data_IF_906303766136
#
_entry.id   IF_906303766136
#
_cell.length_a   1.000
_cell.length_b   1.000
_cell.length_c   1.000
_cell.angle_alpha   90.00
_cell.angle_beta   90.00
_cell.angle_gamma   90.00
#
_symmetry.space_group_name_H-M   'P 1'
#
loop_
_entity.id
_entity.type
_entity.pdbx_description
1 polymer ?
#
# COMPACT_ATOMS: atom_id res chain seq x y z
N UNK A 1 -13.50 -6.65 -29.54
CA UNK A 1 -12.83 -6.36 -28.04
C UNK A 1 -14.33 -5.95 -27.84
N UNK A 2 -14.85 -6.47 -26.81
CA UNK A 2 -16.06 -5.83 -25.97
C UNK A 2 -15.50 -4.13 -25.13
N UNK A 3 -16.16 -2.91 -24.92
CA UNK A 3 -16.45 -1.94 -24.91
C UNK A 3 -15.91 -1.76 -22.91
N UNK A 4 -16.05 -2.76 -22.41
CA UNK A 4 -15.16 -2.64 -21.08
C UNK A 4 -14.08 -3.06 -21.33
N UNK A 5 -13.53 -4.37 -21.89
CA UNK A 5 -11.88 -4.19 -22.26
C UNK A 5 -11.36 -3.47 -22.39
N UNK A 6 -11.89 -2.51 -23.59
CA UNK A 6 -11.03 -1.55 -24.29
C UNK A 6 -11.00 -0.25 -23.15
N UNK A 7 -12.15 0.16 -22.83
CA UNK A 7 -11.56 0.79 -21.43
C UNK A 7 -11.03 0.66 -20.20
N UNK A 8 -10.63 -0.74 -19.99
CA UNK A 8 -9.75 -0.85 -18.86
C UNK A 8 -8.70 -1.07 -19.45
N UNK A 9 -8.06 -1.12 -21.08
CA UNK A 9 -6.77 -1.38 -21.77
C UNK A 9 -6.36 0.08 -21.21
N UNK A 10 -7.05 1.15 -21.99
CA UNK A 10 -6.57 2.34 -22.14
C UNK A 10 -6.48 3.03 -20.56
N UNK A 11 -7.11 3.07 -19.30
CA UNK A 11 -7.20 3.23 -18.03
C UNK A 11 -5.71 2.61 -17.28
N UNK A 12 -5.24 1.42 -17.93
CA UNK A 12 -4.13 0.72 -17.34
C UNK A 12 -2.91 0.78 -18.33
N UNK A 13 -3.08 1.88 -19.08
CA UNK A 13 -1.72 2.34 -20.03
C UNK A 13 -0.68 3.26 -19.37
N UNK A 14 0.02 2.41 -19.17
CA UNK A 14 1.46 3.15 -18.19
C UNK A 14 2.22 4.62 -18.29
N UNK A 15 1.43 4.82 -20.10
CA UNK A 15 1.70 6.50 -20.57
C UNK A 15 0.36 7.41 -20.24
N UNK A 16 -0.63 6.97 -20.23
CA UNK A 16 -2.34 7.52 -19.66
C UNK A 16 -1.59 7.73 -17.98
N UNK A 17 -1.22 6.77 -17.33
CA UNK A 17 -1.23 6.75 -15.70
C UNK A 17 -0.19 7.83 -15.75
N UNK A 18 1.09 8.10 -16.08
CA UNK A 18 2.32 9.18 -16.07
C UNK A 18 1.43 10.42 -16.46
N UNK A 19 0.68 10.25 -16.98
CA UNK A 19 0.29 11.57 -17.72
C UNK A 19 -0.89 12.31 -16.78
N UNK A 20 -1.52 11.30 -15.88
CA UNK A 20 -2.59 11.39 -14.86
C UNK A 20 -1.50 12.19 -13.80
N UNK A 21 -0.43 11.12 -13.21
CA UNK A 21 0.26 12.09 -12.10
C UNK A 21 1.24 12.96 -11.78
N UNK A 22 0.90 13.21 -13.51
CA UNK A 22 2.02 14.88 -13.76
C UNK A 22 0.69 16.10 -14.24
N UNK A 23 -0.68 15.57 -14.55
CA UNK A 23 -1.76 16.73 -14.26
C UNK A 23 -2.08 16.41 -13.13
N UNK A 24 -1.86 15.21 -11.88
CA UNK A 24 -2.28 15.96 -10.33
C UNK A 24 -1.44 16.79 -9.69
N UNK A 25 -0.04 16.69 -10.02
CA UNK A 25 1.41 17.15 -9.53
C UNK A 25 1.39 18.81 -9.97
N UNK A 26 1.08 18.91 -11.58
CA UNK A 26 0.51 20.02 -11.72
C UNK A 26 -0.55 21.02 -11.06
N UNK A 27 -1.15 20.32 -11.12
CA UNK A 27 -2.61 20.86 -10.02
C UNK A 27 -2.18 21.26 -9.35
N UNK A 28 -1.35 20.40 -8.35
CA UNK A 28 -0.97 21.19 -7.16
C UNK A 28 -0.33 22.20 -6.80
N UNK A 29 0.84 21.92 -7.75
CA UNK A 29 1.58 23.32 -7.73
C UNK A 29 0.74 24.59 -8.56
N UNK A 30 -0.32 24.66 -9.52
CA UNK A 30 -1.15 25.46 -9.47
C UNK A 30 -1.71 26.20 -8.45
N UNK A 31 -2.80 24.90 -7.37
CA UNK A 31 -3.52 25.27 -6.63
C UNK A 31 -2.57 25.70 -5.40
N UNK A 32 -1.68 25.68 -4.74
CA UNK A 32 -0.68 25.77 -3.99
C UNK A 32 0.45 27.15 -4.58
N UNK A 33 0.04 27.86 -5.27
CA UNK A 33 1.11 29.00 -5.69
C UNK A 33 0.94 30.32 -4.72
N UNK A 34 -0.14 30.10 -4.88
CA UNK A 34 -0.93 31.75 -3.53
C UNK A 34 -0.44 31.32 -1.94
N UNK A 35 -0.22 29.91 -1.70
CA UNK A 35 -0.21 29.44 -0.25
C UNK A 35 -1.31 28.78 0.40
N UNK A 36 -2.31 29.42 -0.35
CA UNK A 36 -4.38 29.81 0.42
C UNK A 36 -5.12 28.45 -0.20
N UNK A 37 -5.02 27.39 -0.41
CA UNK A 37 -5.57 26.47 -0.91
C UNK A 37 -6.91 26.54 -0.38
N UNK A 38 -8.12 27.48 -1.34
CA UNK A 38 -9.49 27.43 -1.37
C UNK A 38 -10.20 26.50 -0.64
N UNK A 39 -11.46 26.52 -0.42
CA UNK A 39 -12.54 24.84 0.61
C UNK A 39 -12.85 24.26 -0.97
N UNK A 40 -13.00 25.34 -2.04
CA UNK A 40 -13.31 24.48 -3.59
C UNK A 40 -12.10 23.95 -4.53
N UNK A 41 -11.29 24.33 -4.12
CA UNK A 41 -9.90 23.28 -4.80
C UNK A 41 -9.80 22.17 -3.92
N UNK A 42 -9.52 22.58 -2.57
CA UNK A 42 -9.94 21.35 -1.29
C UNK A 42 -10.78 19.88 -2.04
N UNK A 43 -11.78 20.33 -1.93
CA UNK A 43 -12.94 19.87 -2.37
C UNK A 43 -12.97 19.28 -3.53
N UNK A 44 -12.63 19.71 -4.92
CA UNK A 44 -12.63 18.84 -5.94
C UNK A 44 -11.27 17.85 -5.47
N UNK A 45 -9.50 18.50 -5.56
CA UNK A 45 -8.81 16.97 -4.71
C UNK A 45 -9.52 15.99 -4.03
N UNK A 46 -10.46 15.99 -3.09
CA UNK A 46 -10.91 15.22 -1.91
C UNK A 46 -12.25 14.10 -2.77
N UNK A 47 -12.90 14.89 -3.64
CA UNK A 47 -13.71 14.30 -4.40
C UNK A 47 -13.22 13.53 -5.72
N UNK A 48 -12.20 13.79 -6.53
CA UNK A 48 -11.29 13.06 -7.19
C UNK A 48 -10.84 12.11 -6.61
N UNK A 49 -10.05 11.73 -5.69
CA UNK A 49 -9.52 10.76 -4.92
C UNK A 49 -10.55 10.12 -4.35
N UNK A 50 -11.20 10.15 -3.54
CA UNK A 50 -12.72 9.52 -3.58
C UNK A 50 -13.02 8.66 -4.75
N UNK A 51 -13.26 9.48 -5.84
CA UNK A 51 -13.93 8.47 -6.90
C UNK A 51 -12.50 7.44 -7.26
N UNK A 52 -11.63 7.76 -7.80
CA UNK A 52 -10.51 7.16 -7.95
C UNK A 52 -10.46 5.97 -7.15
N UNK A 53 -10.08 6.29 -5.68
CA UNK A 53 -10.23 5.32 -4.50
C UNK A 53 -11.19 4.10 -4.60
N UNK A 54 -12.54 4.61 -4.77
CA UNK A 54 -13.82 3.52 -4.54
C UNK A 54 -13.67 2.75 -5.75
N UNK A 55 -13.39 3.39 -6.93
CA UNK A 55 -13.31 2.70 -8.40
C UNK A 55 -12.57 1.49 -8.80
N UNK A 56 -11.19 1.91 -8.06
CA UNK A 56 -10.01 1.20 -7.66
C UNK A 56 -10.33 0.18 -6.82
N UNK A 57 -11.34 -0.21 -5.71
CA UNK A 57 -11.56 -0.80 -4.36
C UNK A 57 -12.54 -1.79 -5.29
N UNK A 58 -13.71 -1.56 -6.03
CA UNK A 58 -14.69 -1.75 -6.33
C UNK A 58 -14.28 -2.78 -7.47
N UNK A 59 -13.29 -2.51 -8.52
CA UNK A 59 -12.47 -3.11 -9.71
C UNK A 59 -11.65 -4.13 -8.83
N UNK A 60 -11.04 -3.93 -8.04
CA UNK A 60 -10.23 -5.17 -7.45
C UNK A 60 -11.22 -6.17 -6.67
N UNK A 61 -12.05 -5.62 -6.09
CA UNK A 61 -13.27 -6.69 -5.10
C UNK A 61 -13.30 -7.72 -6.07
N UNK A 62 -14.04 -6.79 -7.26
CA UNK A 62 -14.57 -7.70 -7.74
C UNK A 62 -13.98 -8.64 -8.82
N UNK A 63 -12.60 -8.62 -9.20
CA UNK A 63 -12.04 -9.35 -9.48
C UNK A 63 -11.50 -10.32 -7.94
N UNK A 64 -11.47 -10.10 -7.20
CA UNK A 64 -11.55 -11.31 -5.96
C UNK A 64 -12.33 -12.02 -5.61
N UNK A 65 -13.94 -11.79 -6.48
CA UNK A 65 -14.83 -12.61 -6.00
C UNK A 65 -15.33 -13.62 -7.27
N UNK A 66 -14.29 -12.99 -8.51
CA UNK A 66 -14.93 -13.85 -9.80
C UNK A 66 -14.48 -15.44 -9.33
N UNK A 67 -14.94 -16.75 -9.66
CA UNK A 67 -14.46 -17.57 -9.68
C UNK A 67 -13.56 -18.21 -10.50
N UNK A 68 -12.27 -18.97 -9.77
CA UNK A 68 -11.29 -19.06 -10.45
C UNK A 68 -10.71 -20.41 -10.16
N UNK A 69 -9.83 -20.93 -10.93
CA UNK A 69 -9.21 -22.42 -10.43
C UNK A 69 -7.82 -22.15 -9.88
N UNK A 70 -7.44 -20.93 -10.02
CA UNK A 70 -6.41 -20.26 -8.89
C UNK A 70 -6.48 -19.41 -7.97
N UNK A 71 -6.77 -20.13 -6.33
CA UNK A 71 -7.52 -19.00 -5.41
C UNK A 71 -6.51 -18.37 -4.83
N UNK A 72 -5.19 -18.46 -5.32
CA UNK A 72 -4.20 -17.47 -4.96
C UNK A 72 -4.48 -16.00 -5.37
N UNK A 73 -4.68 -16.00 -6.57
CA UNK A 73 -4.96 -14.82 -7.59
C UNK A 73 -5.98 -13.96 -6.74
N UNK A 74 -7.16 -14.78 -6.00
CA UNK A 74 -8.04 -14.00 -5.62
C UNK A 74 -7.46 -13.42 -4.06
N UNK A 75 -6.95 -14.38 -3.65
CA UNK A 75 -6.49 -13.91 -2.51
C UNK A 75 -5.40 -12.33 -2.29
N UNK A 76 -4.81 -12.42 -3.53
CA UNK A 76 -3.93 -11.37 -3.84
C UNK A 76 -4.82 -10.34 -4.36
N UNK A 77 -5.91 -10.28 -5.17
CA UNK A 77 -6.88 -9.31 -5.69
C UNK A 77 -7.41 -8.76 -4.14
N UNK A 78 -8.17 -9.61 -3.40
CA UNK A 78 -8.57 -9.40 -2.16
C UNK A 78 -7.71 -8.78 -0.98
N UNK A 79 -5.99 -9.11 -0.92
CA UNK A 79 -4.94 -8.34 -0.14
C UNK A 79 -5.07 -6.63 -0.79
N UNK A 80 -4.46 -6.75 -1.62
CA UNK A 80 -4.80 -5.23 -2.56
C UNK A 80 -6.20 -4.30 -2.51
N UNK A 81 -7.35 -5.31 -2.57
CA UNK A 81 -8.63 -4.28 -2.22
C UNK A 81 -8.64 -4.00 -0.68
N UNK A 82 -8.21 -4.63 0.33
CA UNK A 82 -8.53 -4.61 1.46
C UNK A 82 -7.12 -3.39 1.85
N UNK A 83 -6.05 -3.33 1.29
CA UNK A 83 -5.19 -2.29 1.31
C UNK A 83 -5.73 -0.85 1.08
N UNK A 84 -6.31 -1.02 -0.16
CA UNK A 84 -6.59 -0.02 -1.15
C UNK A 84 -8.12 1.15 0.21
N UNK A 85 -8.91 -0.10 0.44
CA UNK A 85 -9.70 0.30 1.29
C UNK A 85 -9.23 1.05 2.64
N UNK A 86 -8.68 0.62 3.30
CA UNK A 86 -7.60 1.40 4.62
C UNK A 86 -7.29 2.50 4.00
N UNK A 87 -6.94 2.32 2.91
CA UNK A 87 -6.34 4.21 2.29
C UNK A 87 -7.83 4.99 2.25
N UNK A 88 -8.58 4.34 1.93
CA UNK A 88 -9.68 4.97 1.27
C UNK A 88 -10.46 5.54 2.85
N UNK A 89 -10.61 4.95 3.60
CA UNK A 89 -11.18 5.44 4.77
C UNK A 89 -10.10 6.39 5.75
N UNK A 90 -9.05 6.31 5.61
CA UNK A 90 -8.54 7.35 6.01
C UNK A 90 -7.94 8.62 5.11
N UNK A 91 -8.26 8.38 4.10
CA UNK A 91 -8.60 9.67 3.07
C UNK A 91 -10.12 10.06 3.11
N UNK A 92 -11.33 9.36 3.47
CA UNK A 92 -12.44 9.86 3.68
C UNK A 92 -12.69 10.49 5.05
N UNK A 93 -11.78 10.14 6.47
CA UNK A 93 -10.98 10.83 7.93
C UNK A 93 -11.06 12.44 7.58
N UNK A 94 -9.84 12.00 6.40
CA UNK A 94 -8.85 13.34 6.82
C UNK A 94 -10.22 14.35 5.88
N UNK A 95 -10.57 14.47 4.56
CA UNK A 95 -11.45 15.23 4.51
C UNK A 95 -12.65 15.40 4.70
N UNK A 96 -13.09 14.34 5.05
CA UNK A 96 -14.44 15.05 6.15
C UNK A 96 -13.84 15.95 7.36
N UNK A 97 -12.85 15.67 8.30
CA UNK A 97 -12.66 16.58 8.99
C UNK A 97 -12.26 17.86 8.58
N UNK A 98 -11.69 17.98 7.68
CA UNK A 98 -10.85 19.59 7.06
C UNK A 98 -11.87 19.96 6.41
N UNK A 99 -13.15 19.05 5.92
CA UNK A 99 -14.37 20.03 5.27
C UNK A 99 -15.60 20.55 6.17
N UNK A 100 -15.53 19.71 7.36
CA UNK A 100 -16.38 20.03 8.48
C UNK A 100 -15.52 21.12 9.18
N UNK A 101 -13.97 21.51 9.08
CA UNK A 101 -13.34 22.66 10.02
C UNK A 101 -13.03 21.81 11.19
N UNK A 102 -12.82 20.65 11.26
CA UNK A 102 -12.47 20.01 12.37
C UNK A 102 -11.19 19.40 12.70
N UNK A 103 -10.25 19.40 11.50
CA UNK A 103 -9.16 19.66 11.62
C UNK A 103 -8.35 20.97 10.89
N UNK A 104 -7.50 21.61 11.33
CA UNK A 104 -7.05 22.93 11.23
C UNK A 104 -5.26 22.97 11.22
N UNK A 105 -5.00 21.84 11.90
CA UNK A 105 -3.15 21.83 11.08
C UNK A 105 -2.83 20.17 10.97
N UNK A 106 -2.06 20.14 10.41
CA UNK A 106 -1.71 18.57 10.12
C UNK A 106 -0.06 17.87 11.02
N UNK A 107 0.44 19.02 10.85
CA UNK A 107 1.89 19.22 11.15
C UNK A 107 1.67 20.28 12.22
N UNK A 108 2.19 21.77 11.47
CA UNK A 108 2.62 23.08 11.67
C UNK A 108 1.97 24.06 10.77
N UNK A 109 1.34 24.69 11.38
CA UNK A 109 1.07 26.04 10.54
C UNK A 109 1.84 26.45 9.09
N UNK A 110 2.98 26.52 8.84
CA UNK A 110 3.84 27.15 8.13
C UNK A 110 3.76 26.01 7.16
N UNK A 111 3.67 24.69 7.06
CA UNK A 111 4.16 23.41 6.78
C UNK A 111 3.13 22.57 6.21
N UNK A 112 1.57 22.79 6.88
CA UNK A 112 0.26 22.53 6.60
C UNK A 112 0.42 22.03 4.64
N UNK A 113 0.40 22.84 4.35
CA UNK A 113 0.16 23.36 2.67
C UNK A 113 1.31 22.20 2.16
N UNK A 114 2.40 22.29 2.22
CA UNK A 114 3.69 21.17 1.56
C UNK A 114 3.05 19.43 1.67
N UNK A 115 3.00 19.56 3.02
CA UNK A 115 2.25 18.12 3.31
C UNK A 115 0.89 18.26 2.75
N UNK A 116 0.12 18.90 2.64
CA UNK A 116 -1.50 18.68 2.02
C UNK A 116 -0.98 18.27 0.44
N UNK A 117 -0.14 18.75 -0.05
CA UNK A 117 0.14 18.54 -1.09
C UNK A 117 0.98 17.60 -1.93
N UNK A 118 1.86 17.17 -1.11
CA UNK A 118 2.60 15.86 -0.72
C UNK A 118 1.48 14.83 -0.81
N UNK A 119 0.54 14.96 0.02
CA UNK A 119 -0.03 13.53 0.71
C UNK A 119 -0.89 13.62 -0.79
N UNK A 120 -1.63 14.51 -1.17
CA UNK A 120 -2.36 14.45 -2.84
C UNK A 120 -1.93 13.02 -3.65
N UNK A 121 -0.57 13.84 -3.49
CA UNK A 121 0.11 14.00 -5.02
C UNK A 121 0.71 12.02 -4.76
N UNK A 122 0.84 12.05 -3.53
CA UNK A 122 1.33 10.42 -3.22
C UNK A 122 0.20 9.49 -3.49
N UNK A 123 -1.16 10.17 -3.30
CA UNK A 123 -2.27 8.87 -2.90
C UNK A 123 -2.50 8.89 -4.42
N UNK A 124 -2.81 9.89 -5.36
CA UNK A 124 -2.77 9.79 -7.07
C UNK A 124 -1.89 8.75 -7.59
N UNK A 125 -0.54 8.74 -6.90
CA UNK A 125 0.51 7.76 -7.77
C UNK A 125 0.18 6.41 -7.00
N UNK A 126 -0.11 6.59 -5.73
CA UNK A 126 -0.28 5.05 -5.47
C UNK A 126 -1.62 4.35 -6.50
N UNK A 127 -2.53 4.87 -6.65
CA UNK A 127 -3.51 4.26 -6.99
C UNK A 127 -3.34 3.97 -8.47
N UNK A 128 -2.58 4.85 -8.97
CA UNK A 128 -1.84 5.24 -10.25
C UNK A 128 -1.20 3.52 -11.00
N UNK A 129 -0.25 3.45 -9.74
CA UNK A 129 0.31 2.32 -9.64
C UNK A 129 -1.04 1.02 -9.70
N UNK A 130 -1.58 1.19 -8.41
CA UNK A 130 -2.37 -0.04 -8.31
C UNK A 130 -3.08 -0.35 -9.29
N UNK A 131 -3.68 0.95 -10.26
CA UNK A 131 -4.57 0.45 -11.39
C UNK A 131 -3.39 -0.24 -12.51
N UNK A 132 -2.00 0.34 -12.57
CA UNK A 132 -1.33 -0.08 -13.74
C UNK A 132 -1.05 -1.53 -12.94
N UNK A 133 -0.89 -1.99 -12.01
CA UNK A 133 -0.58 -3.44 -11.37
C UNK A 133 -1.85 -4.49 -11.40
N UNK A 134 -2.62 -3.82 -11.81
CA UNK A 134 -4.34 -4.96 -12.13
C UNK A 134 -4.17 -5.12 -13.20
N UNK A 135 -3.54 -4.70 -14.07
CA UNK A 135 -3.33 -5.28 -15.61
C UNK A 135 -2.42 -6.53 -15.61
N UNK A 136 -0.97 -6.49 -14.49
CA UNK A 136 -0.53 -7.53 -14.70
C UNK A 136 -1.01 -8.95 -13.81
N UNK A 137 -1.43 -8.26 -13.10
CA UNK A 137 -2.41 -9.07 -12.09
C UNK A 137 -3.39 -9.87 -12.94
N UNK A 138 -4.15 -9.60 -13.83
CA UNK A 138 -5.38 -10.02 -14.84
C UNK A 138 -4.65 -10.62 -16.05
N UNK A 139 -3.02 -10.37 -16.39
CA UNK A 139 -2.58 -11.21 -17.36
C UNK A 139 -2.00 -12.66 -16.94
N UNK A 140 -1.76 -12.54 -15.41
CA UNK A 140 -1.58 -14.00 -14.04
C UNK A 140 -2.28 -14.45 -14.24
N UNK A 141 -3.64 -13.78 -14.09
CA UNK A 141 -4.54 -15.11 -13.90
C UNK A 141 -5.03 -15.60 -14.91
N UNK A 142 -4.91 -14.62 -16.13
CA UNK A 142 -5.54 -15.52 -17.39
C UNK A 142 -4.37 -16.48 -18.16
N UNK A 143 -3.44 -15.78 -17.90
CA UNK A 143 -2.33 -17.05 -18.30
C UNK A 143 -2.24 -18.36 -17.81
N UNK A 144 -2.48 -18.16 -16.19
CA UNK A 144 -2.37 -19.57 -14.98
C UNK A 144 -3.82 -20.24 -15.70
N UNK A 145 -4.97 -20.00 -15.87
CA UNK A 145 -6.46 -20.44 -16.62
C UNK A 145 -5.59 -21.49 -17.27
N UNK A 146 -4.74 -21.50 -18.18
CA UNK A 146 -4.39 -21.76 -19.35
C UNK A 146 -3.22 -23.22 -19.07
N UNK A 147 -3.09 -23.23 -18.00
CA UNK A 147 -1.63 -23.89 -17.73
C UNK A 147 -2.41 -25.23 -16.37
N UNK A 148 -3.04 -25.40 -16.77
CA UNK A 148 -3.92 -25.97 -15.03
C UNK A 148 -4.18 -27.91 -16.32
N UNK A 149 -2.91 -28.59 -15.83
CA UNK A 149 -3.30 -29.65 -16.03
C UNK A 149 -2.35 -30.34 -15.25
N UNK A 150 -2.58 -31.03 -14.01
CA UNK A 150 -1.84 -31.84 -13.01
C UNK A 150 -1.48 -30.92 -11.78
N UNK A 151 -1.70 -31.15 -10.51
CA UNK A 151 -1.39 -31.01 -9.29
C UNK A 151 -0.16 -31.57 -8.78
N UNK A 152 1.40 -31.36 -8.31
CA UNK A 152 1.86 -31.99 -7.30
C UNK A 152 1.65 -31.74 -6.05
N UNK A 153 1.87 -32.66 -4.99
CA UNK A 153 2.14 -32.61 -3.92
C UNK A 153 2.97 -31.64 -3.00
N UNK A 154 2.67 -30.96 -2.07
CA UNK A 154 3.43 -30.47 -1.10
C UNK A 154 4.40 -30.61 -0.41
N UNK A 155 5.45 -29.90 -0.97
CA UNK A 155 7.38 -30.86 -0.98
C UNK A 155 7.41 -29.83 0.14
N UNK A 156 7.62 -30.11 1.38
CA UNK A 156 8.47 -29.14 2.58
C UNK A 156 10.02 -28.51 2.06
N UNK A 157 10.44 -27.47 1.60
CA UNK A 157 11.67 -27.45 0.98
C UNK A 157 12.03 -26.52 2.92
N UNK A 158 13.71 -27.08 2.97
CA UNK A 158 13.84 -27.02 4.53
C UNK A 158 13.62 -25.65 4.63
N UNK A 159 13.65 -25.08 5.94
CA UNK A 159 13.10 -23.64 6.61
C UNK A 159 14.60 -23.05 7.37
N UNK A 160 14.66 -22.20 6.42
CA UNK A 160 15.78 -20.92 6.94
C UNK A 160 15.51 -19.99 8.04
N UNK A 161 16.03 -19.72 9.03
CA UNK A 161 15.73 -19.26 9.83
C UNK A 161 15.00 -17.91 9.56
N UNK A 162 15.05 -17.10 8.57
CA UNK A 162 14.56 -15.98 7.75
C UNK A 162 13.30 -16.14 7.27
N UNK A 163 12.75 -17.37 7.17
CA UNK A 163 11.63 -18.45 6.39
C UNK A 163 10.48 -18.46 7.66
N UNK A 164 11.22 -18.96 8.73
CA UNK A 164 10.50 -19.10 9.93
C UNK A 164 9.97 -17.93 10.81
N UNK A 165 11.04 -17.05 10.85
CA UNK A 165 10.65 -15.43 11.02
C UNK A 165 9.87 -14.53 10.43
N UNK A 166 9.56 -14.84 9.11
CA UNK A 166 8.28 -14.11 7.80
C UNK A 166 7.24 -15.20 7.91
N UNK A 167 7.38 -16.25 8.33
CA UNK A 167 5.98 -17.33 8.44
C UNK A 167 5.26 -17.53 10.09
N UNK A 168 6.04 -16.74 11.09
CA UNK A 168 5.43 -15.83 12.31
C UNK A 168 4.80 -14.81 12.42
N UNK A 169 5.95 -13.82 11.47
CA UNK A 169 4.58 -12.44 11.53
C UNK A 169 4.03 -12.40 10.59
N UNK A 170 3.84 -13.55 9.54
CA UNK A 170 2.51 -13.64 8.65
C UNK A 170 1.31 -14.31 9.52
N UNK A 171 1.49 -14.94 10.45
CA UNK A 171 0.30 -15.47 11.08
C UNK A 171 -0.72 -14.23 11.29
N UNK A 172 -2.03 -14.79 10.87
CA UNK A 172 -2.90 -13.51 11.04
C UNK A 172 -3.20 -13.26 12.75
N UNK A 173 -2.82 -14.68 13.54
CA UNK A 173 -2.61 -13.85 15.01
C UNK A 173 -1.61 -13.09 15.64
N UNK A 174 -0.31 -13.20 14.87
CA UNK A 174 0.62 -12.48 14.95
C UNK A 174 -0.22 -10.71 14.59
N UNK A 175 -0.38 -10.29 13.81
CA UNK A 175 -0.56 -9.39 13.01
C UNK A 175 -1.53 -8.98 13.41
N UNK A 176 -3.13 -9.59 14.40
CA UNK A 176 -3.75 -8.98 14.91
C UNK A 176 -3.42 -8.61 16.54
N UNK A 177 -2.24 -9.76 16.78
CA UNK A 177 -1.82 -8.91 18.21
C UNK A 177 -1.41 -7.61 17.93
N UNK A 178 -0.17 -7.45 17.04
CA UNK A 178 0.20 -6.10 16.21
C UNK A 178 -0.51 -5.13 16.31
N UNK A 179 -1.42 -4.99 15.46
CA UNK A 179 -2.93 -3.96 15.37
C UNK A 179 -3.59 -3.44 16.84
N UNK A 180 -3.84 -4.88 17.85
CA UNK A 180 -4.16 -4.23 18.98
C UNK A 180 -3.21 -3.89 19.69
N UNK A 181 -1.58 -4.28 20.02
CA UNK A 181 -0.31 -3.39 20.70
C UNK A 181 -0.26 -2.41 19.88
N UNK A 182 -0.55 -1.96 18.87
CA UNK A 182 -0.69 -0.74 18.03
C UNK A 182 -1.26 0.56 18.94
N UNK A 183 -2.78 -0.18 18.28
CA UNK A 183 -4.00 0.41 19.52
C UNK A 183 -3.68 1.14 20.78
N UNK A 184 -3.13 -0.43 21.66
CA UNK A 184 -3.20 0.20 22.66
C UNK A 184 -1.84 1.08 23.43
N UNK A 185 -0.69 1.06 22.81
CA UNK A 185 0.72 1.31 22.46
C UNK A 185 -0.45 3.44 22.23
N UNK A 186 -1.08 3.76 21.47
CA UNK A 186 -1.63 4.95 21.00
C UNK A 186 -2.53 5.21 22.34
N UNK A 187 -3.44 4.85 22.25
CA UNK A 187 -4.26 5.15 23.94
C UNK A 187 -3.05 5.26 25.17
N UNK A 188 -2.44 4.70 25.73
CA UNK A 188 -1.46 5.25 26.29
C UNK A 188 -0.59 6.52 26.46
N UNK A 189 -0.20 6.25 25.38
CA UNK A 189 1.06 7.80 25.27
C UNK A 189 -0.36 8.99 24.69
N UNK A 190 -1.75 8.82 24.47
CA UNK A 190 -2.67 9.69 24.49
C UNK A 190 -2.95 10.25 25.80
N UNK A 191 -3.04 9.47 26.83
CA UNK A 191 -4.11 10.15 27.98
C UNK A 191 -3.45 11.04 28.39
N UNK A 192 -2.15 11.79 27.99
CA UNK A 192 -1.67 12.88 28.88
C UNK A 192 -1.62 14.16 27.51
N UNK A 193 -2.62 13.85 26.87
CA UNK A 193 -2.97 15.09 25.38
C UNK A 193 -2.03 15.20 24.56
N UNK A 194 -0.51 14.99 25.31
CA UNK A 194 0.74 15.23 24.62
C UNK A 194 2.08 14.45 24.62
N UNK A 195 2.09 14.15 23.26
CA UNK A 195 2.89 12.99 22.69
C UNK A 195 4.30 13.90 22.67
N UNK A 196 5.20 13.23 23.71
CA UNK A 196 6.48 13.60 23.66
C UNK A 196 7.32 13.32 22.46
N UNK A 197 8.26 13.96 22.23
CA UNK A 197 9.36 13.45 21.36
C UNK A 197 9.56 12.09 21.10
N UNK A 198 10.06 11.44 22.15
CA UNK A 198 10.26 10.12 22.51
C UNK A 198 9.39 9.28 21.62
N UNK A 199 7.99 9.34 22.16
CA UNK A 199 7.05 8.73 22.30
C UNK A 199 6.72 8.77 20.83
N UNK A 200 6.87 10.06 20.19
CA UNK A 200 6.23 10.30 18.58
C UNK A 200 7.47 9.83 17.66
N UNK A 201 8.66 9.65 18.39
CA UNK A 201 9.99 8.89 17.69
C UNK A 201 10.45 7.50 17.44
N UNK A 202 9.57 6.40 18.98
CA UNK A 202 9.42 5.15 18.85
C UNK A 202 8.14 5.05 17.70
N UNK A 203 7.16 5.53 17.68
CA UNK A 203 6.19 5.52 16.94
C UNK A 203 6.29 5.61 15.59
N UNK A 204 7.39 6.73 15.28
CA UNK A 204 7.53 7.13 13.62
C UNK A 204 8.67 5.65 13.12
N UNK A 205 9.73 5.51 13.82
CA UNK A 205 11.10 4.60 13.42
C UNK A 205 10.50 3.42 13.76
N UNK A 206 9.82 3.12 14.15
CA UNK A 206 9.25 1.49 14.38
C UNK A 206 8.19 1.64 12.55
N UNK A 207 7.42 2.24 12.15
CA UNK A 207 6.84 2.31 10.96
C UNK A 207 7.94 1.95 9.37
N UNK A 208 8.79 3.23 10.10
CA UNK A 208 9.96 3.46 8.97
C UNK A 208 10.75 1.74 8.66
N UNK A 209 10.79 1.49 9.50
CA UNK A 209 11.73 0.01 9.88
C UNK A 209 10.54 -0.84 9.63
N UNK A 210 9.71 -1.09 9.89
CA UNK A 210 8.31 -2.02 9.09
C UNK A 210 8.52 -2.06 7.40
N UNK A 211 7.81 -1.08 7.00
CA UNK A 211 7.85 -0.45 5.83
C UNK A 211 8.88 -0.73 4.62
N UNK A 212 10.05 -0.47 5.28
CA UNK A 212 11.83 -0.26 4.87
C UNK A 212 11.72 -2.11 4.46
N UNK A 213 11.78 -2.91 5.87
CA UNK A 213 11.83 -4.32 5.56
C UNK A 213 11.12 -4.60 4.81
N UNK A 214 9.57 -4.13 4.47
CA UNK A 214 8.49 -4.95 3.50
C UNK A 214 8.67 -4.34 2.30
N UNK A 215 9.25 -3.19 1.98
CA UNK A 215 9.67 -2.99 0.34
C UNK A 215 10.70 -3.95 0.05
N UNK A 216 12.17 -3.89 0.79
CA UNK A 216 13.51 -4.64 0.72
C UNK A 216 12.60 -5.90 0.54
N UNK A 217 12.14 -6.53 0.92
CA UNK A 217 11.34 -7.92 0.99
C UNK A 217 10.66 -8.17 -0.13
N UNK A 218 9.66 -7.32 -0.63
CA UNK A 218 9.26 -7.47 -2.10
C UNK A 218 9.98 -7.04 -3.03
N UNK A 219 11.23 -6.11 -3.25
CA UNK A 219 11.38 -6.04 -3.65
C UNK A 219 13.13 -7.48 -4.37
N UNK A 220 13.32 -8.15 -3.39
CA UNK A 220 13.89 -9.28 -3.17
C UNK A 220 13.19 -10.54 -4.10
N UNK A 221 11.95 -10.61 -3.57
CA UNK A 221 10.90 -11.28 -4.43
C UNK A 221 10.45 -11.23 -5.63
N UNK A 222 10.71 -9.83 -5.94
CA UNK A 222 10.25 -9.69 -7.49
C UNK A 222 11.81 -10.14 -8.28
N UNK A 223 13.06 -10.49 -7.66
CA UNK A 223 13.92 -10.49 -8.52
C UNK A 223 14.15 -12.19 -8.34
N UNK A 224 13.83 -12.85 -7.30
CA UNK A 224 13.48 -14.34 -7.51
C UNK A 224 12.45 -15.01 -8.74
N UNK A 225 11.79 -14.23 -9.03
CA UNK A 225 10.43 -14.03 -9.90
C UNK A 225 10.90 -14.05 -11.27
N UNK A 226 12.40 -13.43 -11.96
CA UNK A 226 12.56 -12.77 -12.63
C UNK A 226 11.99 -13.81 -14.20
N UNK A 227 11.91 -14.99 -14.01
CA UNK A 227 11.42 -15.71 -15.13
C UNK A 227 10.28 -15.73 -15.51
N UNK A 228 9.20 -15.05 -14.88
CA UNK A 228 7.90 -14.66 -15.20
C UNK A 228 7.53 -13.31 -14.64
N UNK A 229 7.41 -13.12 -16.07
CA UNK A 229 7.56 -11.25 -16.08
C UNK A 229 6.10 -10.53 -15.30
N UNK A 230 4.67 -11.27 -15.72
CA UNK A 230 3.64 -10.96 -15.33
C UNK A 230 3.56 -10.66 -13.63
N UNK A 231 4.15 -11.44 -13.24
CA UNK A 231 4.40 -11.74 -11.39
C UNK A 231 5.21 -10.70 -11.14
N UNK A 232 6.59 -11.03 -11.64
CA UNK A 232 7.32 -9.73 -11.43
C UNK A 232 6.82 -8.55 -11.60
N UNK A 233 6.26 -8.14 -12.35
CA UNK A 233 5.67 -6.77 -12.48
C UNK A 233 4.61 -6.42 -11.90
N UNK A 234 3.44 -7.81 -11.59
CA UNK A 234 2.70 -7.40 -10.37
C UNK A 234 3.10 -7.06 -8.87
N UNK A 235 4.60 -7.82 -8.50
CA UNK A 235 5.37 -7.17 -7.38
C UNK A 235 5.95 -6.21 -6.98
N UNK A 236 6.30 -5.75 -8.40
CA UNK A 236 7.50 -4.32 -8.52
C UNK A 236 6.57 -3.14 -8.58
N UNK A 237 4.71 -3.67 -9.11
CA UNK A 237 4.12 -2.54 -8.93
C UNK A 237 3.64 -2.00 -7.63
N UNK A 238 3.66 -3.52 -6.68
CA UNK A 238 3.22 -3.24 -5.19
C UNK A 238 3.80 -2.68 -4.66
N UNK A 239 5.57 -3.19 -4.71
CA UNK A 239 6.77 -2.42 -4.06
C UNK A 239 7.08 -0.91 -4.28
N UNK A 240 6.34 -0.48 -5.52
CA UNK A 240 6.45 1.03 -6.18
C UNK A 240 4.85 1.46 -5.13
N UNK A 241 3.82 1.03 -4.90
CA UNK A 241 3.20 1.62 -3.86
C UNK A 241 2.94 1.85 -2.78
N UNK A 242 3.76 0.47 -1.82
CA UNK A 242 4.60 0.55 -0.56
C UNK A 242 5.94 1.55 -0.59
N UNK A 243 6.64 2.15 -1.44
CA UNK A 243 7.43 2.98 -1.42
C UNK A 243 6.57 4.45 -1.74
N UNK A 244 5.78 4.53 -2.19
CA UNK A 244 4.79 5.90 -2.37
C UNK A 244 4.22 5.93 -0.24
N UNK A 245 3.65 5.28 0.13
CA UNK A 245 3.61 5.24 1.37
C UNK A 245 4.41 5.33 2.40
N UNK A 246 5.77 4.63 2.01
CA UNK A 246 6.64 4.81 2.83
C UNK A 246 7.07 6.50 3.13
N UNK A 247 7.03 6.77 1.70
CA UNK A 247 8.07 8.30 1.83
C UNK A 247 6.62 8.98 2.32
N UNK A 248 5.56 8.69 2.14
CA UNK A 248 4.58 9.71 3.03
C UNK A 248 4.67 10.07 4.85
N UNK A 249 4.48 8.55 4.68
CA UNK A 249 5.11 8.40 6.57
C UNK A 249 6.18 9.14 6.85
N UNK A 250 7.79 9.08 6.15
CA UNK A 250 8.43 9.82 6.33
C UNK A 250 8.63 11.03 6.49
N UNK A 251 7.76 11.74 5.37
CA UNK A 251 7.63 13.41 5.43
C UNK A 251 6.92 13.86 6.65
N UNK A 252 5.66 12.45 7.02
CA UNK A 252 4.86 13.20 8.17
C UNK A 252 5.65 13.35 9.82
N UNK A 253 6.60 12.33 9.72
CA UNK A 253 7.52 12.39 10.70
C UNK A 253 8.54 12.59 11.05
N UNK A 254 9.07 12.92 9.87
CA UNK A 254 10.18 13.95 10.02
C UNK A 254 9.95 15.41 9.98
N UNK A 255 9.23 15.94 9.47
CA UNK A 255 8.28 17.19 9.86
C UNK A 255 7.83 17.68 10.92
N UNK A 256 7.07 16.79 11.47
CA UNK A 256 6.92 16.13 13.14
C UNK A 256 8.02 16.29 13.96
N UNK A 257 9.07 15.81 13.80
CA UNK A 257 10.31 15.52 14.81
C UNK A 257 10.66 16.98 14.51
N UNK A 258 10.95 17.14 13.49
CA UNK A 258 11.58 18.83 13.11
C UNK A 258 11.06 19.87 14.27
N UNK A 259 9.42 19.85 14.35
CA UNK A 259 9.02 21.18 14.66
C UNK A 259 9.07 20.64 16.36
N UNK A 260 8.71 19.36 16.99
CA UNK A 260 9.12 18.74 18.11
C UNK A 260 10.43 19.20 18.85
N UNK A 261 11.33 19.31 18.00
CA UNK A 261 13.15 19.49 18.29
C UNK A 261 12.87 21.57 17.98
N UNK A 262 12.16 21.86 17.26
CA UNK A 262 12.05 23.34 17.66
C UNK A 262 11.55 24.08 18.97
N UNK A 263 10.76 22.85 19.14
CA UNK A 263 9.99 23.50 20.73
C UNK A 263 10.86 22.80 21.39
N UNK A 264 11.62 22.23 21.76
CA UNK A 264 12.41 21.75 22.68
C UNK A 264 13.99 22.69 23.16
N UNK A 265 14.06 23.39 21.59
CA UNK A 265 15.20 24.23 21.05
C UNK A 265 14.53 25.93 21.91
N UNK A 266 13.48 25.95 22.42
CA UNK A 266 12.95 27.33 22.90
C UNK A 266 13.08 28.12 21.33
N UNK A 267 12.46 27.35 20.33
CA UNK A 267 11.60 28.55 19.05
C UNK A 267 10.55 28.73 19.73
N UNK A 268 10.36 30.24 19.64
CA UNK A 268 8.92 30.71 19.12
C UNK A 268 8.28 30.53 18.36
N UNK A 269 7.49 29.37 17.71
CA UNK A 269 6.63 28.71 16.82
C UNK A 269 5.03 29.65 17.22
N UNK A 270 4.69 29.99 16.56
CA UNK A 270 3.38 30.47 16.39
C UNK A 270 2.71 29.25 17.54
N UNK A 271 2.19 29.77 18.08
CA UNK A 271 1.04 28.92 19.85
C UNK A 271 -0.05 28.35 19.15
N UNK A 272 0.16 27.58 18.49
CA UNK A 272 -0.92 26.71 17.54
C UNK A 272 -1.41 25.56 18.57
N UNK A 273 -2.47 26.00 19.49
CA UNK A 273 -2.62 24.72 20.34
C UNK A 273 -3.66 23.62 20.01
N UNK A 274 -2.72 22.48 20.03
CA UNK A 274 -3.56 21.33 19.36
C UNK A 274 -4.81 20.71 19.47
N UNK A 275 -6.05 21.17 18.38
CA UNK A 275 -7.29 20.60 19.31
C UNK A 275 -7.50 19.20 19.72
N UNK A 276 -8.49 19.00 20.62
CA UNK A 276 -8.58 16.99 20.41
C UNK A 276 -8.89 16.75 19.34
N UNK A 277 -9.54 16.71 18.78
CA UNK A 277 -9.76 15.89 16.98
C UNK A 277 -8.34 16.24 15.90
N UNK A 278 -7.17 17.06 16.25
CA UNK A 278 -6.34 16.84 15.66
C UNK A 278 -5.69 15.66 16.45
N UNK A 279 -5.42 15.77 18.23
CA UNK A 279 -4.85 14.60 18.30
C UNK A 279 -5.39 13.32 17.99
N UNK A 280 -6.81 13.52 17.79
CA UNK A 280 -7.63 12.03 17.90
C UNK A 280 -7.58 11.82 15.92
N UNK A 281 -7.12 12.57 14.82
CA UNK A 281 -6.63 12.34 13.71
C UNK A 281 -5.11 12.03 13.50
N UNK A 282 -4.37 12.39 14.31
CA UNK A 282 -3.16 11.91 14.34
C UNK A 282 -2.79 10.57 15.17
N UNK A 283 -3.85 10.17 15.73
CA UNK A 283 -4.12 8.41 16.77
C UNK A 283 -4.88 8.03 15.23
N UNK A 284 -5.38 8.18 14.72
CA UNK A 284 -6.22 7.25 13.52
C UNK A 284 -5.35 7.25 11.87
N UNK A 285 -4.72 8.19 12.43
CA UNK A 285 -3.51 8.22 11.18
C UNK A 285 -2.01 7.07 10.80
N UNK A 286 -2.17 6.89 12.58
CA UNK A 286 -1.00 6.00 13.01
C UNK A 286 -1.77 4.33 12.56
N UNK A 287 -2.80 4.18 13.25
CA UNK A 287 -3.45 2.77 13.01
C UNK A 287 -3.73 2.71 11.97
N UNK A 288 -4.12 3.95 10.67
CA UNK A 288 -4.31 3.13 9.23
C UNK A 288 -2.91 2.82 8.80
N UNK A 289 -1.83 3.52 9.33
CA UNK A 289 -0.44 3.21 8.58
C UNK A 289 0.02 1.64 9.36
N UNK A 290 -0.27 1.51 10.06
CA UNK A 290 -0.53 0.16 10.82
C UNK A 290 -1.35 -1.05 10.56
N UNK A 291 -2.06 -0.90 10.34
CA UNK A 291 -3.50 -1.75 8.99
C UNK A 291 -2.70 -1.92 7.93
N UNK A 292 -2.74 -0.70 7.10
CA UNK A 292 -1.92 -0.93 5.79
C UNK A 292 -0.52 -1.71 5.42
N UNK A 293 0.42 -1.59 6.56
CA UNK A 293 1.44 -2.43 6.96
C UNK A 293 1.55 -3.71 6.61
N UNK A 294 0.25 -3.97 7.89
CA UNK A 294 -0.11 -5.52 8.22
C UNK A 294 -0.76 -6.26 7.05
N UNK A 295 -1.78 -5.50 6.38
CA UNK A 295 -1.98 -5.77 5.18
C UNK A 295 -1.16 -6.40 4.14
N UNK A 296 -0.09 -5.42 3.73
CA UNK A 296 1.06 -5.70 3.11
C UNK A 296 1.76 -7.32 3.27
N UNK A 297 1.91 -7.25 4.52
CA UNK A 297 2.19 -7.89 5.04
C UNK A 297 1.95 -9.70 4.54
N UNK A 298 0.62 -9.84 4.47
CA UNK A 298 -0.46 -10.67 4.18
C UNK A 298 -0.39 -11.13 2.89
N UNK A 299 -0.17 -9.53 1.95
CA UNK A 299 -0.33 -9.57 0.91
C UNK A 299 0.91 -10.32 0.11
N UNK A 300 2.26 -9.97 0.85
CA UNK A 300 3.39 -10.56 0.69
C UNK A 300 3.48 -11.91 0.79
N UNK A 301 2.84 -12.52 1.39
CA UNK A 301 2.20 -14.18 2.06
C UNK A 301 1.80 -14.98 0.87
N UNK A 302 0.58 -13.90 0.37
CA UNK A 302 -0.01 -14.83 -1.01
C UNK A 302 1.07 -14.33 -2.25
N UNK A 303 1.61 -13.55 -2.14
CA UNK A 303 2.41 -13.70 -3.77
C UNK A 303 3.79 -14.38 -3.57
N UNK A 304 4.32 -14.44 -2.13
CA UNK A 304 5.19 -16.19 -1.83
C UNK A 304 4.33 -16.72 -2.42
N UNK A 305 3.24 -17.43 -1.93
CA UNK A 305 2.18 -18.59 -2.41
C UNK A 305 1.82 -18.50 -4.13
N UNK A 306 2.23 -17.46 -4.32
CA UNK A 306 2.02 -17.60 -6.26
C UNK A 306 2.96 -17.62 -6.59
N UNK A 307 4.32 -17.52 -6.07
CA UNK A 307 5.59 -17.78 -6.43
C UNK A 307 5.90 -19.23 -6.38
N UNK A 308 5.48 -19.62 -5.45
CA UNK A 308 5.68 -21.03 -5.06
C UNK A 308 4.54 -21.84 -6.20
N UNK A 309 3.45 -21.98 -6.47
CA UNK A 309 2.66 -22.22 -7.33
C UNK A 309 3.51 -21.65 -9.01
N UNK A 310 3.90 -21.09 -9.29
CA UNK A 310 4.41 -20.95 -10.22
C UNK A 310 5.18 -21.76 -11.08
N UNK A 311 6.03 -22.38 -9.91
CA UNK A 311 7.54 -22.93 -9.86
C UNK A 311 7.04 -24.35 -9.96
N UNK A 312 5.90 -25.54 -9.34
CA UNK A 312 6.13 -27.04 -9.61
C UNK A 312 5.93 -26.91 -11.08
N UNK A 313 4.93 -26.15 -11.82
CA UNK A 313 4.08 -27.22 -12.63
C UNK A 313 5.69 -27.29 -14.08
N UNK A 314 6.78 -26.18 -13.34
CA UNK A 314 7.72 -26.43 -14.77
C UNK A 314 8.52 -27.82 -14.57
N UNK A 315 8.46 -28.95 -13.61
CA UNK A 315 9.76 -29.88 -13.00
C UNK A 315 8.53 -31.02 -13.47
N UNK A 316 8.06 -31.35 -13.83
CA UNK A 316 7.40 -32.31 -14.65
C UNK A 316 6.72 -32.48 -16.15
N UNK A 317 6.89 -31.58 -16.93
CA UNK A 317 6.77 -31.76 -18.34
C UNK A 317 8.07 -32.00 -18.71
N UNK A 318 9.27 -31.54 -18.30
CA UNK A 318 10.52 -32.34 -18.66
C UNK A 318 10.80 -33.82 -18.79
N UNK A 319 10.56 -33.91 -17.85
CA UNK A 319 10.69 -35.53 -17.22
C UNK A 319 9.37 -36.69 -17.40
N UNK A 320 8.44 -36.20 -18.03
CA UNK A 320 7.68 -37.08 -18.81
C UNK A 320 8.26 -37.21 -20.10
N UNK A 321 8.14 -36.30 -21.10
CA UNK A 321 9.04 -36.75 -22.30
C UNK A 321 10.51 -37.14 -22.74
N UNK A 322 11.27 -36.84 -21.63
CA UNK A 322 12.63 -37.78 -21.43
C UNK A 322 12.44 -39.01 -20.84
N UNK A 323 10.93 -39.90 -20.54
CA UNK A 323 11.20 -41.11 -20.48
C UNK A 323 10.55 -42.04 -21.17
N UNK A 324 9.44 -41.22 -22.14
CA UNK A 324 8.95 -42.11 -23.50
C UNK A 324 9.90 -42.23 -24.67
N UNK A 325 11.38 -41.91 -24.81
CA UNK A 325 12.07 -41.91 -25.43
C UNK A 325 13.02 -43.28 -24.93
N UNK A 326 13.43 -43.91 -23.87
CA UNK A 326 14.21 -45.08 -23.25
C UNK A 326 13.26 -46.50 -23.45
N UNK A 327 12.44 -46.55 -23.91
CA UNK A 327 11.16 -47.70 -24.08
C UNK A 327 11.25 -48.35 -25.58
N UNK A 328 12.22 -47.71 -26.39
CA UNK A 328 12.00 -48.13 -28.10
C UNK A 328 13.86 -48.33 -28.28
N UNK A 329 13.88 -49.38 -27.53
CA UNK A 329 15.09 -50.07 -28.94
C UNK A 329 14.98 -51.66 -28.39
#
# INVERSE_FOLDING_TARGET
MDKRDFLFWVLTDARILIVVDGIAFLWRAAVSADEEISPWESACSGVSLFIIGWLVFAHLYSMSVKPTEWPVSNRIYRGIALSVLVLNFYIMIYYGMRWHGFLHVEVSVPRDFIYRDLRYVIFVMYYCIIIGTARYLRGMHEKYRLLIKERPGKKRRAKNIKEAVFMAMTHVRTLVLIIAAAILWRVVIAIDNVITFWESTVSGISLVIIGWFLFGYLCALSLKVKHRMDLTRAIQGIAFGLCAINIYAIFYYGLRWYELIERIMGGVGETYVPQPLDILFRNVRYVMLVLFYCLTILLAKHLVKAYENYIVPARKSYKSHGRLQLYKT
#
